data_IF_069943510355
#
_entry.id   IF_069943510355
#
_cell.length_a   1.000
_cell.length_b   1.000
_cell.length_c   1.000
_cell.angle_alpha   90.00
_cell.angle_beta   90.00
_cell.angle_gamma   90.00
#
_symmetry.space_group_name_H-M   'P 1'
#
loop_
_entity.id
_entity.type
_entity.pdbx_description
1 polymer ?
#
# COMPACT_ATOMS: atom_id res chain seq x y z
N UNK A 1 3.79 -17.84 5.98
CA UNK A 1 3.41 -17.73 3.90
C UNK A 1 2.08 -16.61 4.06
N UNK A 2 1.77 -16.64 5.24
CA UNK A 2 0.19 -15.81 4.50
C UNK A 2 0.64 -14.43 4.98
N UNK A 3 1.49 -13.49 5.53
CA UNK A 3 1.75 -12.32 5.77
C UNK A 3 2.20 -11.80 5.02
N UNK A 4 3.36 -12.62 4.26
CA UNK A 4 4.16 -12.09 3.33
C UNK A 4 3.35 -11.89 1.72
N UNK A 5 2.54 -12.79 1.65
CA UNK A 5 1.66 -13.14 -0.09
C UNK A 5 0.84 -11.71 0.37
N UNK A 6 -0.01 -11.48 1.32
CA UNK A 6 -0.77 -10.46 1.51
C UNK A 6 -0.21 -8.83 1.58
N UNK A 7 1.01 -8.54 2.36
CA UNK A 7 1.83 -7.52 1.63
C UNK A 7 2.27 -7.39 0.26
N UNK A 8 2.48 -8.44 -0.24
CA UNK A 8 3.00 -8.03 -1.50
C UNK A 8 2.18 -7.93 -2.79
N UNK A 9 0.71 -8.46 -2.00
CA UNK A 9 -0.92 -8.27 -2.89
C UNK A 9 -0.86 -6.77 -3.01
N UNK A 10 -1.14 -6.55 -1.56
CA UNK A 10 -1.87 -5.04 -1.32
C UNK A 10 -0.69 -4.09 -1.88
N UNK A 11 0.39 -4.50 -1.99
CA UNK A 11 1.78 -3.35 -1.75
C UNK A 11 1.69 -3.24 -3.73
N UNK A 12 1.28 -4.54 -3.97
CA UNK A 12 1.29 -4.29 -5.72
C UNK A 12 0.01 -3.66 -5.96
N UNK A 13 -0.95 -3.15 -5.35
CA UNK A 13 -2.38 -2.95 -5.91
C UNK A 13 -2.27 -1.30 -5.35
N UNK A 14 -1.40 -1.55 -4.83
CA UNK A 14 -1.27 0.32 -4.03
C UNK A 14 -0.08 1.10 -4.86
N UNK A 15 0.55 0.20 -6.13
CA UNK A 15 1.93 0.94 -6.14
C UNK A 15 1.01 0.85 -7.97
N UNK A 16 0.53 -0.16 -8.62
CA UNK A 16 0.46 -0.18 -9.95
C UNK A 16 -1.19 -0.27 -10.05
N UNK A 17 -1.45 0.32 -11.18
CA UNK A 17 -3.34 0.57 -11.69
C UNK A 17 -3.91 -1.39 -11.80
N UNK A 18 -4.58 -1.85 -11.55
CA UNK A 18 -5.51 -3.13 -12.20
C UNK A 18 -5.42 -3.60 -13.24
N UNK A 19 -4.99 -2.44 -14.20
CA UNK A 19 -4.52 -3.22 -16.13
C UNK A 19 -3.91 -3.12 -15.70
N UNK A 20 -2.18 -3.25 -15.39
CA UNK A 20 -1.27 -2.93 -15.01
C UNK A 20 -0.55 -4.80 -15.70
N UNK A 21 0.46 -5.11 -16.20
CA UNK A 21 0.71 -6.42 -16.14
C UNK A 21 1.18 -7.25 -15.35
N UNK A 22 1.60 -6.50 -14.48
CA UNK A 22 1.65 -6.79 -12.90
C UNK A 22 0.87 -7.40 -12.20
N UNK A 23 -0.35 -6.73 -12.45
CA UNK A 23 -1.42 -6.68 -11.28
C UNK A 23 -2.42 -8.00 -11.81
N UNK A 24 -2.64 -7.25 -13.32
CA UNK A 24 -3.73 -8.36 -14.49
C UNK A 24 -3.77 -9.74 -13.59
N UNK A 25 -2.40 -10.44 -13.52
CA UNK A 25 -2.34 -11.76 -13.05
C UNK A 25 -2.58 -12.22 -11.60
N UNK A 26 -2.94 -10.83 -10.75
CA UNK A 26 -3.16 -10.97 -9.37
C UNK A 26 -4.96 -10.64 -9.18
N UNK A 27 -5.65 -10.05 -10.17
CA UNK A 27 -6.62 -9.89 -9.34
C UNK A 27 -7.68 -10.91 -8.65
N UNK A 28 -7.88 -11.47 -9.20
CA UNK A 28 -8.46 -12.80 -9.07
C UNK A 28 -8.15 -13.07 -7.26
N UNK A 29 -7.01 -13.29 -7.37
CA UNK A 29 -6.21 -13.18 -5.70
C UNK A 29 -6.83 -11.77 -4.76
N UNK A 30 -6.72 -10.24 -5.58
CA UNK A 30 -7.69 -9.39 -4.84
C UNK A 30 -8.65 -9.91 -4.23
N UNK A 31 -9.39 -10.29 -5.51
CA UNK A 31 -10.63 -9.90 -5.20
C UNK A 31 -11.39 -11.19 -3.88
N UNK A 32 -10.80 -12.50 -4.02
CA UNK A 32 -11.10 -13.43 -3.03
C UNK A 32 -9.83 -13.23 -1.96
N UNK A 33 -9.39 -12.48 -1.36
CA UNK A 33 -8.47 -11.91 -0.01
C UNK A 33 -8.98 -12.07 1.11
N UNK A 34 -9.97 -12.27 0.94
CA UNK A 34 -10.96 -12.96 2.42
C UNK A 34 -10.08 -14.51 2.37
N UNK A 35 -10.39 -15.14 1.35
CA UNK A 35 -10.37 -16.56 1.58
C UNK A 35 -8.69 -16.96 1.62
N UNK A 36 -8.11 -15.70 1.76
CA UNK A 36 -6.39 -16.02 1.73
C UNK A 36 -5.68 -16.54 3.50
N UNK A 37 -6.17 -15.89 4.14
CA UNK A 37 -5.84 -15.79 5.95
C UNK A 37 -7.46 -15.86 6.53
N UNK A 38 -7.28 -16.01 7.74
CA UNK A 38 -7.74 -15.56 8.87
C UNK A 38 -7.92 -14.30 9.20
N UNK A 39 -8.75 -13.85 8.74
CA UNK A 39 -9.26 -11.94 8.97
C UNK A 39 -9.92 -11.99 10.37
N UNK A 40 -9.38 -10.47 11.10
CA UNK A 40 -9.90 -10.44 12.25
C UNK A 40 -11.29 -10.29 12.45
N UNK A 41 -11.68 -9.71 11.07
CA UNK A 41 -13.27 -8.83 10.66
C UNK A 41 -13.50 -9.56 9.26
N UNK A 42 -13.72 -10.61 9.53
CA UNK A 42 -14.05 -11.29 8.03
C UNK A 42 -15.32 -10.89 7.58
N UNK A 43 -16.41 -10.67 7.91
CA UNK A 43 -17.69 -9.91 7.29
C UNK A 43 -17.31 -8.16 6.53
N UNK A 44 -16.14 -7.39 7.01
CA UNK A 44 -15.71 -6.30 6.66
C UNK A 44 -15.47 -6.88 5.48
N UNK A 45 -14.45 -7.77 5.20
CA UNK A 45 -13.18 -8.09 4.30
C UNK A 45 -14.44 -8.55 3.32
N UNK A 46 -15.04 -9.74 3.73
CA UNK A 46 -15.94 -10.37 2.33
C UNK A 46 -16.57 -8.96 1.85
N UNK A 47 -17.13 -7.99 2.67
CA UNK A 47 -17.89 -6.60 2.05
C UNK A 47 -17.36 -5.96 1.33
N UNK A 48 -15.79 -5.57 1.26
CA UNK A 48 -14.43 -5.39 0.76
C UNK A 48 -14.37 -6.01 -0.49
N UNK A 49 -14.12 -7.47 -0.69
CA UNK A 49 -14.04 -8.23 -2.09
C UNK A 49 -15.18 -7.99 -2.52
N UNK A 50 -16.80 -7.68 -2.21
CA UNK A 50 -17.68 -7.94 -2.98
C UNK A 50 -17.75 -6.13 -3.57
N UNK A 51 -17.04 -5.19 -3.42
CA UNK A 51 -17.09 -3.70 -3.21
C UNK A 51 -16.28 -3.75 -4.89
N UNK A 52 -14.41 -4.55 -4.53
CA UNK A 52 -14.11 -4.50 -5.50
C UNK A 52 -14.38 -5.62 -6.79
N UNK A 53 -15.00 -6.44 -6.68
CA UNK A 53 -15.72 -7.15 -7.72
C UNK A 53 -16.34 -6.67 -8.46
N UNK A 54 -17.42 -5.47 -7.89
CA UNK A 54 -18.36 -4.45 -8.61
C UNK A 54 -17.52 -3.27 -9.25
N UNK A 55 -16.48 -3.18 -9.13
CA UNK A 55 -15.74 -2.31 -9.47
C UNK A 55 -14.41 -2.41 -10.18
N UNK A 56 -14.13 -3.46 -10.32
CA UNK A 56 -13.04 -3.79 -11.33
C UNK A 56 -13.31 -3.09 -12.49
N UNK A 57 -13.98 -3.32 -12.94
CA UNK A 57 -14.36 -3.21 -14.44
C UNK A 57 -14.80 -2.20 -15.06
N UNK A 58 -14.51 -1.20 -13.52
CA UNK A 58 -14.88 0.77 -14.31
C UNK A 58 -14.23 1.06 -15.16
N UNK A 59 -14.16 1.81 -16.27
CA UNK A 59 -13.70 2.25 -17.33
C UNK A 59 -13.12 3.12 -16.88
N UNK A 60 -13.37 3.91 -16.19
CA UNK A 60 -12.41 5.32 -15.21
C UNK A 60 -11.27 4.71 -14.52
N UNK A 61 -11.50 3.38 -13.95
CA UNK A 61 -10.23 2.72 -12.72
C UNK A 61 -9.32 3.54 -12.70
N UNK A 62 -8.40 3.87 -13.98
CA UNK A 62 -7.26 3.80 -14.13
C UNK A 62 -6.85 5.38 -14.07
N UNK A 63 -8.21 5.71 -14.67
CA UNK A 63 -8.04 7.91 -13.92
C UNK A 63 -8.03 8.44 -12.80
N UNK A 64 -9.09 6.97 -12.04
CA UNK A 64 -9.32 6.85 -10.70
C UNK A 64 -7.70 6.72 -9.76
N UNK A 65 -6.72 5.93 -10.45
CA UNK A 65 -5.80 5.51 -9.79
C UNK A 65 -4.99 7.00 -10.13
N UNK A 66 -4.55 7.35 -11.49
CA UNK A 66 -4.15 8.58 -11.93
C UNK A 66 -4.05 9.83 -10.86
N UNK A 67 -5.47 10.29 -11.05
CA UNK A 67 -5.63 11.09 -9.53
C UNK A 67 -5.70 10.69 -8.18
N UNK A 68 -5.61 9.65 -7.81
CA UNK A 68 -4.99 9.04 -6.41
C UNK A 68 -3.61 8.74 -5.85
N UNK A 69 -2.58 8.30 -6.98
CA UNK A 69 -1.42 7.73 -6.86
C UNK A 69 -1.06 8.40 -7.49
N UNK A 70 -0.66 8.85 -8.65
CA UNK A 70 0.30 9.53 -9.60
C UNK A 70 0.07 11.23 -9.82
N UNK A 71 -0.60 11.77 -9.22
CA UNK A 71 -0.87 13.19 -8.69
C UNK A 71 -1.37 13.76 -10.53
N UNK A 72 -2.02 13.45 -11.03
CA UNK A 72 -2.96 13.98 -12.09
C UNK A 72 -4.22 14.91 -10.60
N UNK A 73 -4.15 16.16 -11.56
CA UNK A 73 -4.69 16.99 -10.35
C UNK A 73 -4.70 17.26 -9.42
N UNK A 74 -5.68 17.29 -8.32
CA UNK A 74 -5.84 17.37 -6.78
C UNK A 74 -5.61 16.13 -6.11
N UNK A 75 -4.10 15.59 -5.65
CA UNK A 75 -4.02 14.01 -4.96
C UNK A 75 -4.76 14.27 -3.44
N UNK A 76 -6.18 13.45 -3.16
CA UNK A 76 -6.38 13.81 -1.92
C UNK A 76 -5.84 13.00 -0.36
N UNK A 77 -5.14 11.90 -1.19
CA UNK A 77 -4.14 11.22 0.18
C UNK A 77 -2.86 10.44 -0.50
N UNK A 78 -1.98 11.40 -0.49
CA UNK A 78 -0.72 11.77 -1.30
C UNK A 78 -0.21 10.11 -0.45
N UNK A 79 0.46 9.27 -1.25
CA UNK A 79 0.60 8.26 -0.51
C UNK A 79 1.92 7.90 0.19
N UNK A 80 2.63 9.02 0.35
CA UNK A 80 3.93 9.01 0.87
C UNK A 80 4.39 9.56 1.95
N UNK A 81 5.41 8.54 2.71
CA UNK A 81 5.56 9.22 4.08
C UNK A 81 5.93 10.07 4.56
N UNK A 82 6.64 10.61 4.11
CA UNK A 82 7.85 12.17 3.74
C UNK A 82 6.44 13.33 3.66
N UNK A 83 5.13 12.96 3.03
CA UNK A 83 4.28 13.95 2.83
C UNK A 83 3.55 14.01 4.20
N UNK A 84 3.26 12.97 5.08
CA UNK A 84 2.75 13.27 6.35
C UNK A 84 3.38 13.49 7.75
N UNK A 85 4.73 13.18 7.43
CA UNK A 85 6.07 13.12 8.62
C UNK A 85 6.73 14.35 8.33
N UNK A 86 7.13 15.05 7.68
CA UNK A 86 8.15 16.08 7.33
C UNK A 86 7.38 17.76 6.99
N UNK A 87 7.69 18.53 7.46
CA UNK A 87 7.15 20.31 7.85
C UNK A 87 7.37 20.12 6.24
N UNK A 88 5.83 21.49 6.62
CA UNK A 88 5.54 21.61 4.82
C UNK A 88 4.92 20.66 3.76
N UNK A 89 4.83 19.09 4.51
CA UNK A 89 4.16 18.47 3.36
C UNK A 89 5.09 17.87 2.70
N UNK A 90 6.39 18.67 2.19
CA UNK A 90 7.66 17.91 1.25
C UNK A 90 7.85 16.82 0.93
N UNK A 91 7.74 16.24 -0.50
CA UNK A 91 8.63 14.70 -0.39
C UNK A 91 9.71 14.92 -0.59
N UNK A 92 10.67 13.61 -0.34
CA UNK A 92 12.39 13.56 -0.08
C UNK A 92 12.72 14.41 1.16
N UNK A 93 11.65 14.66 2.13
CA UNK A 93 12.64 14.90 3.27
C UNK A 93 13.30 13.96 4.42
N UNK A 94 12.92 14.72 5.64
CA UNK A 94 13.89 14.30 6.63
C UNK A 94 13.36 12.03 6.61
N UNK A 95 12.30 12.40 6.93
CA UNK A 95 11.75 11.10 7.11
C UNK A 95 11.86 9.99 6.25
N UNK A 96 12.09 10.28 5.00
CA UNK A 96 12.27 9.56 3.56
C UNK A 96 13.57 9.22 3.54
N UNK A 97 15.08 10.23 3.99
CA UNK A 97 16.08 10.11 3.73
C UNK A 97 16.30 8.82 4.93
N UNK A 98 15.67 9.10 6.26
CA UNK A 98 15.92 7.84 7.47
C UNK A 98 15.95 6.50 6.98
N UNK A 99 14.29 6.36 6.37
CA UNK A 99 14.05 5.71 5.65
C UNK A 99 14.70 4.61 4.70
N UNK A 100 15.32 5.78 3.85
CA UNK A 100 16.29 4.82 2.84
C UNK A 100 17.63 4.26 3.29
N UNK A 101 17.66 5.21 4.02
CA UNK A 101 19.38 4.85 5.37
C UNK A 101 18.96 3.55 5.79
N UNK A 102 18.01 3.36 6.21
CA UNK A 102 17.43 2.22 7.18
C UNK A 102 17.22 0.58 5.78
N UNK A 103 16.60 1.06 4.76
CA UNK A 103 16.43 0.06 3.81
C UNK A 103 18.08 -0.06 2.83
N UNK A 104 18.68 0.99 3.17
CA UNK A 104 20.41 0.73 2.60
C UNK A 104 21.30 -0.18 3.98
N UNK A 105 20.80 -0.02 4.96
CA UNK A 105 21.70 -0.83 6.32
C UNK A 105 21.05 -2.63 6.05
N UNK A 106 19.74 -2.63 5.17
CA UNK A 106 19.34 -4.06 5.28
C UNK A 106 19.58 -4.72 3.66
N UNK A 107 20.43 -4.07 3.03
CA UNK A 107 20.45 -4.70 1.67
C UNK A 107 19.38 -4.41 0.82
N UNK A 108 18.83 -3.45 1.26
CA UNK A 108 17.06 -3.65 -0.09
C UNK A 108 17.45 -2.04 -0.67
N UNK A 109 17.25 -2.54 -1.78
CA UNK A 109 17.23 -0.90 -2.99
C UNK A 109 15.65 -1.51 -3.27
N UNK A 110 14.72 -0.55 -3.43
CA UNK A 110 13.96 -0.65 -4.39
C UNK A 110 13.85 0.47 -5.88
N UNK A 111 14.42 -0.96 -6.52
CA UNK A 111 15.05 0.10 -8.33
C UNK A 111 13.30 -0.34 -9.09
N UNK A 112 12.72 0.84 -8.95
CA UNK A 112 11.43 0.49 -9.48
C UNK A 112 11.93 1.11 -11.38
N UNK A 113 13.27 1.50 -11.41
CA UNK A 113 13.33 2.25 -12.76
C UNK A 113 12.75 3.84 -12.98
N UNK A 114 12.10 3.83 -11.75
CA UNK A 114 11.68 5.46 -11.51
C UNK A 114 11.96 6.33 -10.35
N UNK A 115 12.29 7.90 -10.84
CA UNK A 115 13.07 8.34 -9.67
C UNK A 115 11.88 8.79 -8.83
N UNK A 116 11.01 7.96 -7.93
CA UNK A 116 9.77 8.06 -7.05
C UNK A 116 10.43 7.99 -5.40
N UNK A 117 10.20 8.55 -4.73
CA UNK A 117 10.28 8.49 -3.03
C UNK A 117 10.04 7.14 -2.76
N UNK A 118 10.98 6.26 -2.01
CA UNK A 118 10.56 5.01 -1.49
C UNK A 118 10.08 4.98 -0.48
N UNK A 119 9.45 5.79 0.07
CA UNK A 119 8.36 6.12 1.12
C UNK A 119 6.87 5.79 0.51
N UNK A 120 7.27 5.62 -0.54
CA UNK A 120 5.58 5.27 -0.77
C UNK A 120 5.23 3.96 -0.71
N UNK A 121 3.69 4.16 -0.15
CA UNK A 121 2.91 2.97 0.67
C UNK A 121 3.09 1.82 0.34
N UNK A 122 2.77 1.17 -1.11
CA UNK A 122 2.98 0.35 -1.43
C UNK A 122 4.32 -0.55 -1.46
N UNK A 123 5.25 0.33 -2.16
CA UNK A 123 6.95 0.15 -1.88
C UNK A 123 7.04 -0.22 -0.61
N UNK A 124 6.82 0.26 0.38
CA UNK A 124 6.99 0.27 1.82
C UNK A 124 6.52 -1.45 2.35
N UNK A 125 5.33 -1.48 1.24
CA UNK A 125 4.72 -3.33 2.05
C UNK A 125 5.42 -4.24 1.19
N UNK A 126 6.14 -3.82 -0.04
CA UNK A 126 6.43 -4.85 -0.57
C UNK A 126 7.87 -5.52 -0.28
N UNK A 127 8.65 -3.88 0.63
CA UNK A 127 10.36 -4.17 1.31
C UNK A 127 9.47 -4.70 2.16
N UNK A 128 8.34 -4.45 3.17
CA UNK A 128 8.02 -5.30 4.65
C UNK A 128 8.04 -7.11 4.23
N UNK A 129 7.38 -7.14 3.52
CA UNK A 129 7.53 -8.56 2.51
C UNK A 129 8.97 -9.06 2.21
N UNK A 130 9.81 -8.52 1.51
CA UNK A 130 11.58 -8.41 1.35
C UNK A 130 11.87 -9.18 2.52
N UNK A 131 11.92 -8.21 3.36
CA UNK A 131 12.56 -8.43 4.57
C UNK A 131 12.46 -9.34 5.47
N UNK A 132 10.80 -10.30 5.37
CA UNK A 132 10.36 -11.37 6.22
C UNK A 132 10.90 -12.43 5.11
N UNK A 133 10.62 -12.17 3.81
CA UNK A 133 11.37 -13.65 2.62
C UNK A 133 12.80 -13.81 3.52
N UNK A 134 13.63 -12.72 3.66
CA UNK A 134 14.71 -12.91 4.06
C UNK A 134 15.23 -13.61 5.10
N UNK A 135 14.23 -13.59 5.86
CA UNK A 135 13.90 -14.35 7.49
C UNK A 135 14.07 -13.00 8.53
N UNK A 136 14.67 -11.45 7.67
CA UNK A 136 14.99 -10.50 9.03
C UNK A 136 13.90 -9.88 9.53
N UNK A 137 13.25 -10.75 10.27
CA UNK A 137 11.56 -10.60 11.14
C UNK A 137 11.98 -9.47 11.99
N UNK A 138 13.32 -8.65 12.41
CA UNK A 138 13.78 -7.73 13.48
C UNK A 138 13.59 -6.60 12.79
N UNK A 139 14.39 -6.06 11.05
CA UNK A 139 14.12 -5.45 10.64
C UNK A 139 12.53 -5.08 10.10
N UNK A 140 12.19 -6.30 9.49
CA UNK A 140 10.73 -6.33 9.62
C UNK A 140 9.97 -5.35 10.52
N UNK A 141 9.75 -5.82 11.37
CA UNK A 141 9.32 -5.54 12.83
C UNK A 141 9.69 -3.90 12.93
N UNK A 142 10.69 -3.13 12.85
CA UNK A 142 11.47 -1.74 12.81
C UNK A 142 10.92 -1.46 11.60
N UNK A 143 10.63 -1.65 10.60
CA UNK A 143 9.63 -1.18 9.46
C UNK A 143 8.63 -0.76 9.50
N UNK A 144 7.44 -1.33 10.21
CA UNK A 144 6.36 -1.58 10.23
C UNK A 144 6.04 -0.58 11.47
N UNK A 145 6.74 -1.00 12.36
CA UNK A 145 6.85 0.33 13.65
C UNK A 145 7.38 2.11 13.77
N UNK A 146 8.13 1.66 13.41
CA UNK A 146 9.60 3.10 13.51
C UNK A 146 9.56 4.35 11.76
N UNK A 147 8.60 2.73 10.81
CA UNK A 147 8.55 3.78 9.21
C UNK A 147 7.23 3.93 9.02
N UNK A 148 6.53 3.03 9.16
CA UNK A 148 4.88 2.95 8.18
C UNK A 148 4.07 3.35 9.17
N UNK A 149 3.71 2.65 10.62
CA UNK A 149 2.18 2.98 11.48
C UNK A 149 2.40 4.27 11.58
N UNK A 150 3.39 4.93 11.68
CA UNK A 150 3.51 6.40 12.26
C UNK A 150 3.00 7.59 10.64
N UNK A 151 2.65 7.24 10.11
CA UNK A 151 1.88 8.05 8.88
C UNK A 151 0.39 7.17 8.27
N UNK A 152 0.86 5.38 8.16
CA UNK A 152 -0.25 4.83 7.21
C UNK A 152 -1.66 5.14 7.75
N UNK A 153 -1.94 4.86 9.16
CA UNK A 153 -2.96 5.19 10.12
C UNK A 153 -4.25 6.73 9.00
N UNK A 154 -3.10 7.71 9.06
CA UNK A 154 -3.74 9.04 9.00
C UNK A 154 -3.61 8.87 6.94
N UNK A 155 -3.16 8.43 6.69
CA UNK A 155 -2.91 8.00 4.66
C UNK A 155 -4.33 7.54 4.90
N UNK A 156 -4.28 5.83 5.24
CA UNK A 156 -5.16 5.19 5.18
C UNK A 156 -6.65 6.24 5.36
N UNK A 157 -6.73 6.55 6.59
CA UNK A 157 -8.03 7.43 6.56
C UNK A 157 -8.34 8.05 5.79
N UNK A 158 -7.64 8.76 5.46
CA UNK A 158 -8.27 9.82 4.27
C UNK A 158 -8.20 9.35 2.96
N UNK A 159 -7.64 7.97 2.82
CA UNK A 159 -8.19 7.46 1.14
C UNK A 159 -9.46 6.56 1.41
N UNK A 160 -9.37 6.14 2.46
CA UNK A 160 -11.13 5.51 3.35
C UNK A 160 -12.20 6.38 2.64
N UNK A 161 -12.02 7.74 2.75
CA UNK A 161 -12.77 9.18 2.70
C UNK A 161 -12.62 9.79 1.38
N UNK A 162 -11.67 8.90 0.54
CA UNK A 162 -12.26 9.39 -0.94
C UNK A 162 -13.30 9.20 -1.96
N UNK A 163 -13.74 10.42 -2.42
CA UNK A 163 -14.75 10.48 -3.40
C UNK A 163 -14.90 9.93 -4.98
N UNK A 164 -13.36 9.45 -5.09
CA UNK A 164 -12.68 8.98 -6.40
C UNK A 164 -13.27 8.43 -6.62
N UNK A 165 -12.83 7.13 -6.12
CA UNK A 165 -13.19 5.89 -6.22
C UNK A 165 -13.31 4.91 -5.31
N UNK A 166 -14.71 4.30 -5.24
CA UNK A 166 -15.39 3.24 -4.46
C UNK A 166 -14.22 2.04 -4.48
N UNK A 167 -13.46 1.35 -5.17
CA UNK A 167 -12.29 0.68 -5.63
C UNK A 167 -11.35 0.98 -4.75
N UNK A 168 -10.84 1.87 -4.58
CA UNK A 168 -9.62 2.57 -3.93
C UNK A 168 -9.89 2.57 -2.36
N UNK A 169 -11.20 2.94 -1.52
CA UNK A 169 -11.91 2.90 -0.71
C UNK A 169 -11.84 1.48 0.05
N UNK A 170 -12.58 0.89 -0.85
CA UNK A 170 -12.14 -0.64 -0.24
C UNK A 170 -11.09 -1.15 0.28
N UNK A 171 -10.07 -1.62 -1.00
CA UNK A 171 -8.61 -1.32 -1.00
C UNK A 171 -7.93 -0.77 0.40
N UNK A 172 -8.11 0.18 0.59
CA UNK A 172 -7.63 0.84 1.50
C UNK A 172 -8.27 0.56 3.25
N UNK A 173 -9.55 -0.29 2.93
CA UNK A 173 -10.43 -0.86 4.43
C UNK A 173 -9.66 -2.06 4.20
N UNK A 174 -9.71 -2.81 2.84
CA UNK A 174 -8.52 -3.84 3.36
C UNK A 174 -7.18 -4.23 4.16
N UNK A 175 -6.47 -3.37 3.37
CA UNK A 175 -5.04 -2.53 3.95
C UNK A 175 -4.99 -2.38 5.48
N UNK A 176 -5.76 -1.47 6.02
CA UNK A 176 -5.99 -1.16 7.47
C UNK A 176 -6.24 -2.19 8.34
N UNK A 177 -7.41 -2.75 7.89
CA UNK A 177 -7.39 -4.30 8.37
C UNK A 177 -6.03 -5.22 8.50
N UNK A 178 -5.38 -5.27 7.71
CA UNK A 178 -4.46 -5.91 7.56
C UNK A 178 -3.00 -5.58 8.62
N UNK A 179 -2.93 -4.16 8.27
CA UNK A 179 -1.83 -3.27 9.24
C UNK A 179 -2.48 -3.97 10.68
N UNK A 180 -3.47 -4.04 11.18
CA UNK A 180 -4.49 -4.04 12.61
C UNK A 180 -3.88 -5.66 13.07
N UNK A 181 -3.58 -6.53 11.84
CA UNK A 181 -3.30 -7.78 12.16
C UNK A 181 -1.42 -8.26 12.21
N UNK A 182 -0.88 -6.97 12.22
CA UNK A 182 0.44 -7.21 11.87
C UNK A 182 1.56 -7.51 13.64
#
# INVERSE_FOLDING_TARGET
>A
MTRITLAKLLGTFFYYPPNNKVTTPLIQALLHIDDLVEWLNPCIISEQCNILANHIDDSELNYQFSLLFEGQGTMPAPPWGSFYLDKEHLLLGQSQECYRQFLQQHGLTLNTGMNEPEDQFGLMLMAYAMLLENNNYTAAKQLINEHLLIWSSTYLKRLKQNEISPFYRALAMIADQYLQML
#
